data_IF_100170903043
#
_entry.id   IF_100170903043
#
_cell.length_a   1.000
_cell.length_b   1.000
_cell.length_c   1.000
_cell.angle_alpha   90.00
_cell.angle_beta   90.00
_cell.angle_gamma   90.00
#
_symmetry.space_group_name_H-M   'P 1'
#
loop_
_entity.id
_entity.type
_entity.pdbx_description
1 polymer ?
#
# COMPACT_ATOMS: atom_id res chain seq x y z
N UNK A 1 -23.13 30.68 32.02
CA UNK A 1 -22.71 29.11 32.05
C UNK A 1 -23.93 28.26 31.30
N UNK A 2 -22.56 27.96 29.79
CA UNK A 2 -23.16 27.18 28.81
C UNK A 2 -21.93 26.99 28.16
N UNK A 3 -21.07 25.87 28.59
CA UNK A 3 -19.86 25.64 28.22
C UNK A 3 -19.48 24.02 28.28
N UNK A 4 -20.40 23.06 28.10
CA UNK A 4 -20.15 21.70 28.53
C UNK A 4 -20.38 20.75 27.42
N UNK A 5 -20.79 21.07 26.51
CA UNK A 5 -21.64 20.10 25.50
C UNK A 5 -20.67 19.39 23.98
N UNK A 6 -19.57 20.40 24.03
CA UNK A 6 -18.42 20.23 22.65
C UNK A 6 -17.46 19.46 23.24
N UNK A 7 -17.33 18.83 24.60
CA UNK A 7 -15.87 18.10 24.64
C UNK A 7 -15.93 16.60 24.32
N UNK A 8 -17.58 16.30 24.71
CA UNK A 8 -17.71 14.91 24.70
C UNK A 8 -18.03 14.57 23.14
N UNK A 9 -18.32 15.54 22.38
CA UNK A 9 -18.82 14.80 20.51
C UNK A 9 -17.61 15.38 19.95
N UNK A 10 -16.49 15.44 20.57
CA UNK A 10 -15.29 15.50 19.87
C UNK A 10 -14.39 14.87 19.65
N UNK A 11 -14.55 13.76 21.13
CA UNK A 11 -14.01 12.83 21.53
C UNK A 11 -14.56 11.67 21.22
N UNK A 12 -15.99 11.77 20.96
CA UNK A 12 -16.02 10.72 20.06
C UNK A 12 -16.12 10.11 18.90
N UNK A 13 -16.22 11.20 18.06
CA UNK A 13 -15.94 11.01 16.98
C UNK A 13 -14.17 11.26 16.36
N UNK A 14 -13.51 11.60 17.03
CA UNK A 14 -12.26 11.34 16.97
C UNK A 14 -11.63 9.68 17.38
N UNK A 15 -12.42 8.76 18.23
CA UNK A 15 -12.43 7.92 18.67
C UNK A 15 -13.16 6.58 17.24
N UNK A 16 -13.73 7.15 16.96
CA UNK A 16 -14.80 6.42 15.86
C UNK A 16 -13.97 6.47 14.60
N UNK A 17 -13.14 7.62 14.63
CA UNK A 17 -12.25 7.47 13.54
C UNK A 17 -11.18 7.00 13.50
N UNK A 18 -10.46 6.53 14.47
CA UNK A 18 -9.56 5.83 15.16
C UNK A 18 -9.59 3.93 14.87
N UNK A 19 -10.63 3.49 15.26
CA UNK A 19 -11.10 2.30 15.16
C UNK A 19 -11.01 2.13 13.82
N UNK A 20 -11.78 2.87 13.18
CA UNK A 20 -11.76 2.30 11.54
C UNK A 20 -10.75 1.53 10.49
N UNK A 21 -9.60 2.81 10.95
CA UNK A 21 -8.35 2.31 10.57
C UNK A 21 -7.40 0.98 10.49
N UNK A 22 -8.34 0.44 11.58
CA UNK A 22 -7.62 -0.94 12.09
C UNK A 22 -7.74 -2.38 11.38
N UNK A 23 -8.66 -1.90 10.81
CA UNK A 23 -9.25 -2.89 9.67
C UNK A 23 -8.78 -3.56 8.31
N UNK A 24 -7.09 -2.83 8.01
CA UNK A 24 -6.47 -3.33 7.14
C UNK A 24 -5.19 -3.87 7.37
N UNK A 25 -5.19 -4.34 8.75
CA UNK A 25 -3.50 -4.70 8.96
C UNK A 25 -3.43 -6.30 8.35
N UNK A 26 -4.23 -6.89 7.34
CA UNK A 26 -3.86 -8.52 7.36
C UNK A 26 -4.11 -8.22 5.75
N UNK A 27 -2.87 -7.27 5.02
CA UNK A 27 -2.30 -7.39 3.85
C UNK A 27 -2.11 -8.88 3.04
N UNK A 28 -2.46 -9.26 1.67
CA UNK A 28 -2.71 -10.62 0.79
C UNK A 28 -1.06 -11.09 1.16
N UNK A 29 -0.96 -12.44 1.45
CA UNK A 29 0.35 -13.17 1.20
C UNK A 29 1.05 -12.60 -0.30
N UNK A 30 2.40 -12.53 -0.31
CA UNK A 30 2.74 -11.98 -1.96
C UNK A 30 2.40 -13.01 -2.68
N UNK A 31 1.63 -13.22 -3.17
CA UNK A 31 1.03 -13.93 -4.38
C UNK A 31 1.77 -13.54 -5.99
N UNK A 32 2.67 -14.82 -6.41
CA UNK A 32 3.32 -13.85 -7.81
C UNK A 32 1.65 -14.35 -8.47
N UNK A 33 2.00 -13.23 -10.04
CA UNK A 33 0.80 -13.37 -10.52
C UNK A 33 1.14 -13.55 -12.03
N UNK A 34 2.00 -14.42 -11.74
CA UNK A 34 2.48 -15.61 -13.00
C UNK A 34 1.40 -16.81 -12.74
N UNK A 35 0.88 -17.15 -14.32
CA UNK A 35 0.89 -18.75 -14.21
C UNK A 35 1.23 -19.86 -14.64
N UNK A 36 1.77 -20.54 -13.36
CA UNK A 36 2.53 -21.88 -13.71
C UNK A 36 2.10 -23.09 -14.36
N UNK A 37 2.71 -23.56 -15.41
CA UNK A 37 2.04 -24.73 -15.99
C UNK A 37 3.05 -26.01 -15.76
N UNK A 38 2.62 -27.29 -15.11
CA UNK A 38 3.47 -28.57 -15.15
C UNK A 38 3.53 -29.13 -16.59
N UNK A 39 4.98 -29.42 -16.51
CA UNK A 39 5.52 -30.50 -17.82
C UNK A 39 5.02 -31.88 -17.46
N UNK A 40 5.13 -32.67 -18.88
CA UNK A 40 4.96 -33.97 -18.59
C UNK A 40 6.17 -34.82 -17.28
N UNK A 41 5.48 -35.41 -16.43
CA UNK A 41 6.20 -36.20 -15.33
C UNK A 41 6.08 -35.18 -14.11
N UNK A 42 5.57 -34.07 -13.84
CA UNK A 42 5.88 -33.04 -12.55
C UNK A 42 4.40 -33.48 -12.27
N UNK A 43 4.18 -33.85 -10.89
CA UNK A 43 3.71 -34.13 -9.81
C UNK A 43 2.86 -32.23 -9.70
N UNK A 44 1.47 -32.34 -8.68
CA UNK A 44 1.24 -31.24 -8.22
C UNK A 44 1.61 -30.96 -6.72
N UNK A 45 2.27 -32.04 -6.04
CA UNK A 45 2.71 -32.21 -4.81
C UNK A 45 4.19 -31.65 -5.08
N UNK A 46 4.99 -31.67 -6.16
CA UNK A 46 6.29 -31.20 -6.59
C UNK A 46 6.26 -30.02 -6.65
N UNK A 47 5.16 -29.69 -7.96
CA UNK A 47 5.01 -28.14 -8.21
C UNK A 47 4.54 -26.96 -6.54
N UNK A 48 3.69 -27.74 -5.79
CA UNK A 48 3.64 -26.68 -5.02
C UNK A 48 4.83 -26.39 -4.05
N UNK A 49 5.59 -27.78 -3.88
CA UNK A 49 7.09 -27.66 -3.49
C UNK A 49 7.88 -26.42 -4.38
N UNK A 50 8.47 -26.61 -5.45
CA UNK A 50 8.73 -25.74 -6.39
C UNK A 50 8.34 -24.40 -5.81
N UNK A 51 6.92 -23.99 -6.02
CA UNK A 51 6.42 -22.77 -5.91
C UNK A 51 6.56 -22.11 -5.03
N UNK A 52 6.63 -22.97 -3.82
CA UNK A 52 6.77 -22.38 -2.34
C UNK A 52 8.61 -21.96 -2.03
N UNK A 53 9.69 -23.27 -2.49
CA UNK A 53 10.75 -22.31 -2.63
C UNK A 53 11.40 -21.17 -3.60
N UNK A 54 10.58 -21.16 -4.89
CA UNK A 54 10.62 -19.99 -5.84
C UNK A 54 10.17 -18.71 -5.49
N UNK A 55 9.06 -18.74 -4.76
CA UNK A 55 8.43 -17.36 -3.93
C UNK A 55 9.78 -17.07 -2.70
N UNK A 56 10.00 -18.39 -2.04
CA UNK A 56 11.03 -17.49 -1.15
C UNK A 56 12.50 -17.14 -1.68
N UNK A 57 12.85 -17.74 -2.94
CA UNK A 57 14.18 -17.09 -3.04
C UNK A 57 13.56 -15.92 -3.89
N UNK A 58 12.57 -15.34 -4.87
CA UNK A 58 12.11 -14.49 -5.44
C UNK A 58 12.04 -13.14 -4.65
N UNK A 59 11.39 -13.32 -2.83
CA UNK A 59 11.80 -12.39 -2.18
C UNK A 59 13.05 -12.08 -1.22
N UNK A 60 13.64 -12.91 -1.41
CA UNK A 60 15.05 -12.88 -0.98
C UNK A 60 15.93 -12.24 -1.94
N UNK A 61 15.91 -12.45 -3.07
CA UNK A 61 16.47 -11.87 -4.40
C UNK A 61 16.01 -9.66 -4.66
N UNK A 62 15.03 -9.97 -4.45
CA UNK A 62 14.10 -8.82 -4.79
C UNK A 62 13.66 -7.61 -3.54
N UNK A 63 13.74 -8.45 -2.62
CA UNK A 63 13.25 -7.69 -0.74
C UNK A 63 12.32 -7.48 -1.06
N UNK A 64 11.49 -8.23 -1.63
CA UNK A 64 9.83 -7.84 -2.10
C UNK A 64 9.13 -7.77 -0.48
N UNK A 65 8.14 -7.36 0.05
CA UNK A 65 7.65 -7.46 1.21
C UNK A 65 6.58 -6.48 1.03
N UNK A 66 5.13 -7.14 0.38
CA UNK A 66 3.97 -6.28 0.53
C UNK A 66 4.10 -5.14 1.24
N UNK A 67 3.65 -5.58 2.52
CA UNK A 67 3.53 -4.50 3.79
C UNK A 67 4.57 -2.91 4.00
N UNK A 68 5.63 -4.05 3.74
CA UNK A 68 6.68 -2.84 4.01
C UNK A 68 7.21 -1.62 2.44
N UNK A 69 6.63 -2.64 1.33
CA UNK A 69 6.94 -1.87 0.28
C UNK A 69 5.55 -0.89 0.10
N UNK A 70 4.39 -0.93 0.61
CA UNK A 70 3.24 -0.67 0.40
C UNK A 70 3.09 0.47 1.75
N UNK A 71 3.35 -0.10 2.61
CA UNK A 71 3.73 1.34 4.09
C UNK A 71 5.15 2.38 3.59
N UNK A 72 5.94 2.08 3.02
CA UNK A 72 6.94 3.04 2.61
C UNK A 72 6.43 3.86 1.53
N UNK A 73 5.77 3.45 0.29
CA UNK A 73 4.93 4.00 -0.64
C UNK A 73 4.22 4.93 -0.30
N UNK A 74 3.49 4.71 0.72
CA UNK A 74 2.42 5.34 1.81
C UNK A 74 2.79 6.44 2.11
N UNK A 75 3.83 6.17 3.15
CA UNK A 75 4.53 6.95 3.90
C UNK A 75 5.19 8.45 3.29
N UNK A 76 6.01 7.99 2.00
CA UNK A 76 6.48 9.12 0.82
C UNK A 76 5.17 9.93 0.04
N UNK A 77 4.48 8.93 -0.12
CA UNK A 77 2.83 10.08 -1.08
C UNK A 77 2.12 10.32 0.05
N UNK A 78 2.28 10.13 1.07
CA UNK A 78 1.71 10.87 2.08
C UNK A 78 1.97 12.21 2.45
N UNK A 79 3.11 12.16 2.47
CA UNK A 79 4.05 13.79 2.84
C UNK A 79 4.25 14.34 1.25
N UNK A 80 3.92 14.04 0.94
CA UNK A 80 4.30 15.32 -1.04
C UNK A 80 3.13 15.77 -1.30
N UNK A 81 2.07 14.26 -0.53
CA UNK A 81 0.21 14.96 -1.09
C UNK A 81 0.08 15.57 0.07
N UNK A 82 0.09 15.65 1.89
CA UNK A 82 0.20 16.69 2.66
C UNK A 82 0.55 18.05 2.33
N UNK A 83 1.79 18.23 1.66
CA UNK A 83 2.82 19.31 1.41
C UNK A 83 2.01 20.09 0.41
N UNK A 84 1.76 18.86 -0.96
CA UNK A 84 0.79 20.04 -1.79
C UNK A 84 -0.53 20.67 -1.95
N UNK A 85 -1.35 19.40 -1.31
CA UNK A 85 -2.63 19.75 -0.40
C UNK A 85 -2.98 20.88 0.14
N UNK A 86 -1.62 21.30 1.41
CA UNK A 86 -1.90 22.08 2.19
C UNK A 86 -1.35 23.81 1.72
N UNK A 87 -0.39 23.63 0.41
CA UNK A 87 -0.40 24.78 -0.19
C UNK A 87 -1.36 25.22 -1.09
N UNK A 88 -2.02 24.20 -1.89
CA UNK A 88 -3.18 24.11 -2.51
C UNK A 88 -4.45 25.00 -2.16
N UNK A 89 -4.60 23.96 -0.40
CA UNK A 89 -5.32 24.84 0.16
C UNK A 89 -5.55 25.64 0.87
N UNK A 90 -4.23 26.11 1.17
CA UNK A 90 -4.25 27.32 1.72
C UNK A 90 -4.27 28.57 0.54
N UNK A 91 -4.15 28.37 -0.83
CA UNK A 91 -4.20 29.27 -1.66
C UNK A 91 -6.25 29.46 -1.73
N UNK A 92 -6.72 28.77 -2.07
CA UNK A 92 -8.14 28.72 -1.98
C UNK A 92 -8.55 29.32 -0.81
N UNK A 93 -8.04 28.91 0.31
CA UNK A 93 -8.86 29.49 1.38
C UNK A 93 -8.42 31.01 1.91
N UNK A 94 -6.88 31.71 1.10
CA UNK A 94 -6.87 32.45 1.20
C UNK A 94 -7.14 33.47 0.60
N UNK A 95 -8.33 32.92 -0.35
CA UNK A 95 -9.59 33.90 -1.38
C UNK A 95 -10.45 34.16 -0.34
N UNK A 96 -10.95 33.11 0.29
CA UNK A 96 -11.92 33.62 1.21
C UNK A 96 -11.58 34.06 2.64
N UNK A 97 -9.97 34.35 2.78
CA UNK A 97 -9.83 34.69 4.14
C UNK A 97 -9.51 33.69 5.19
N UNK A 98 -9.76 32.39 4.74
CA UNK A 98 -9.14 30.89 5.80
C UNK A 98 -8.26 30.44 5.50
N UNK A 99 -7.44 31.20 5.17
CA UNK A 99 -5.63 30.40 4.58
C UNK A 99 -5.59 29.14 5.33
N UNK A 100 -5.75 29.40 6.71
CA UNK A 100 -5.35 28.24 7.51
C UNK A 100 -6.25 26.95 7.50
N UNK A 101 -7.14 27.14 7.25
CA UNK A 101 -8.76 26.21 7.67
C UNK A 101 -8.45 25.57 6.43
N UNK A 102 -8.13 26.41 4.82
CA UNK A 102 -7.93 25.71 3.75
C UNK A 102 -7.01 24.81 3.69
N UNK A 103 -5.59 25.45 4.08
CA UNK A 103 -4.12 24.60 4.41
C UNK A 103 -4.33 23.02 5.37
N UNK A 104 -5.37 23.01 6.26
CA UNK A 104 -5.44 21.87 7.08
C UNK A 104 -6.40 20.87 6.26
N UNK A 105 -7.73 21.24 5.71
CA UNK A 105 -8.36 20.35 4.81
C UNK A 105 -7.28 19.86 4.04
N UNK A 106 -6.93 20.79 3.03
CA UNK A 106 -5.94 20.73 1.75
C UNK A 106 -4.72 19.72 2.68
N UNK A 107 -3.83 19.62 3.36
CA UNK A 107 -3.08 18.50 4.02
C UNK A 107 -3.06 17.44 4.29
N UNK A 108 -4.83 17.06 4.84
CA UNK A 108 -5.44 16.13 5.37
C UNK A 108 -6.21 15.01 3.96
N UNK A 109 -6.92 15.86 3.50
CA UNK A 109 -7.30 15.18 1.83
C UNK A 109 -5.41 14.82 1.00
N UNK A 110 -4.96 16.01 0.73
CA UNK A 110 -3.63 15.39 -0.08
C UNK A 110 -2.79 14.31 0.61
N UNK A 111 -3.11 14.15 2.26
CA UNK A 111 -2.28 13.04 2.58
C UNK A 111 -2.75 11.61 2.50
N UNK A 112 -3.97 11.13 2.56
CA UNK A 112 -4.62 10.53 2.56
C UNK A 112 -4.73 9.88 0.87
N UNK A 113 -5.14 10.84 -0.25
CA UNK A 113 -4.94 10.70 -1.39
C UNK A 113 -3.79 10.53 -2.14
N UNK A 114 -2.68 10.94 -1.56
CA UNK A 114 -0.88 10.48 -2.18
C UNK A 114 -0.36 9.92 -1.34
N UNK A 115 -0.83 8.98 0.17
CA UNK A 115 -0.73 7.82 0.77
C UNK A 115 -0.75 6.62 0.29
N UNK A 116 -2.24 6.34 -0.70
CA UNK A 116 -3.13 5.61 -1.58
C UNK A 116 -2.31 5.62 -2.75
N UNK A 117 -2.00 6.86 -3.59
CA UNK A 117 -1.16 6.15 -4.57
C UNK A 117 -0.18 6.13 -4.79
N UNK A 118 1.23 6.36 -3.51
CA UNK A 118 2.43 5.95 -3.05
C UNK A 118 2.45 5.42 -2.58
N UNK A 119 1.25 3.92 -2.00
CA UNK A 119 1.12 2.88 -1.49
C UNK A 119 0.84 1.80 -2.90
N UNK A 120 0.16 2.08 -3.71
CA UNK A 120 0.29 1.36 -5.26
C UNK A 120 1.35 1.78 -5.85
N UNK A 121 2.04 2.44 -6.25
CA UNK A 121 2.48 3.14 -6.86
C UNK A 121 4.05 1.80 -6.85
N UNK A 122 4.05 1.85 -5.22
CA UNK A 122 5.64 1.66 -4.79
C UNK A 122 5.30 0.09 -4.69
N UNK A 123 4.26 -0.65 -4.30
CA UNK A 123 3.47 -2.04 -4.56
C UNK A 123 4.16 -2.41 -6.02
N UNK A 124 3.15 -2.32 -6.73
CA UNK A 124 3.23 -2.63 -8.15
C UNK A 124 4.33 -2.44 -8.72
N UNK A 125 5.39 -1.75 -8.39
CA UNK A 125 6.54 -1.50 -8.74
C UNK A 125 7.82 -2.79 -8.32
N UNK A 126 7.56 -3.26 -7.31
CA UNK A 126 8.18 -3.92 -6.52
C UNK A 126 7.88 -5.61 -6.75
N UNK A 127 6.32 -5.31 -7.10
CA UNK A 127 6.06 -6.75 -7.14
C UNK A 127 6.38 -7.06 -8.66
N UNK A 128 6.78 -6.38 -9.69
CA UNK A 128 6.90 -6.63 -11.13
C UNK A 128 8.70 -7.49 -11.09
N UNK A 129 9.11 -7.22 -10.10
CA UNK A 129 10.88 -7.34 -9.76
C UNK A 129 10.56 -8.65 -9.32
N UNK A 130 9.89 -9.21 -8.40
CA UNK A 130 9.15 -10.39 -7.63
C UNK A 130 8.56 -11.33 -8.76
N UNK A 131 7.61 -10.80 -9.26
CA UNK A 131 6.91 -11.54 -10.92
C UNK A 131 8.13 -12.54 -11.91
N UNK A 132 9.04 -11.51 -11.60
CA UNK A 132 10.26 -12.02 -13.01
C UNK A 132 11.15 -12.66 -12.28
N UNK A 133 11.57 -12.55 -11.09
CA UNK A 133 12.20 -13.63 -10.28
C UNK A 133 12.12 -15.22 -10.13
N UNK A 134 10.72 -14.77 -9.80
CA UNK A 134 9.68 -15.55 -9.57
C UNK A 134 9.67 -17.05 -10.81
N UNK A 135 9.05 -16.27 -12.26
CA UNK A 135 8.68 -16.86 -12.98
C UNK A 135 10.16 -17.37 -13.93
N UNK A 136 11.50 -16.17 -13.45
CA UNK A 136 12.93 -17.10 -13.55
C UNK A 136 13.32 -18.57 -13.10
N UNK A 137 13.02 -18.69 -11.85
CA UNK A 137 13.23 -19.83 -10.86
C UNK A 137 12.06 -21.07 -11.62
N UNK A 138 11.10 -20.53 -11.36
CA UNK A 138 9.68 -21.83 -12.15
C UNK A 138 10.10 -22.35 -13.40
N UNK A 139 10.73 -21.59 -14.43
CA UNK A 139 11.34 -21.62 -15.63
C UNK A 139 12.07 -22.44 -15.57
N UNK A 140 13.48 -22.03 -14.50
CA UNK A 140 14.85 -23.09 -14.22
C UNK A 140 14.52 -24.82 -14.02
N UNK A 141 13.15 -24.66 -13.72
CA UNK A 141 12.69 -26.24 -12.65
C UNK A 141 12.30 -26.79 -13.78
N UNK A 142 11.93 -26.37 -15.26
CA UNK A 142 11.29 -26.85 -16.53
C UNK A 142 9.65 -26.60 -16.45
N UNK A 143 9.05 -25.36 -15.50
CA UNK A 143 7.64 -25.21 -15.50
C UNK A 143 7.44 -24.27 -17.10
N UNK A 144 6.34 -24.05 -17.40
CA UNK A 144 5.89 -22.95 -18.53
C UNK A 144 5.05 -21.77 -17.43
N UNK A 145 5.97 -20.96 -17.62
CA UNK A 145 5.33 -19.32 -16.91
C UNK A 145 4.44 -18.68 -18.05
N UNK A 146 3.34 -18.33 -17.60
CA UNK A 146 3.04 -17.25 -18.14
C UNK A 146 2.14 -16.12 -17.57
#
# INVERSE_FOLDING_TARGET
>A
MKHTGYGVSAWAALIGFATALSGCASGPAAQPSAYVYPQKGQTAEKQSHDTAECQTWAKQQTGFDPLTDSAKGAGVGALVGAVGGAAAGAAIGAATGHAGTGAAIGAAAGGIGGAGVGGTYNYTKSKEGYDRAFSACMSGRGYTVR
#
